data_IF_287566251458
#
_entry.id   IF_287566251458
#
_cell.length_a   1.000
_cell.length_b   1.000
_cell.length_c   1.000
_cell.angle_alpha   90.00
_cell.angle_beta   90.00
_cell.angle_gamma   90.00
#
_symmetry.space_group_name_H-M   'P 1'
#
loop_
_entity.id
_entity.type
_entity.pdbx_description
1 polymer ?
#
# COMPACT_ATOMS: atom_id res chain seq x y z
N UNK A 1 -43.22 44.58 -39.14
CA UNK A 1 -42.71 44.83 -40.44
C UNK A 1 -41.62 43.50 -40.20
N UNK A 2 -41.81 42.66 -40.38
CA UNK A 2 -41.41 41.54 -41.20
C UNK A 2 -40.66 40.46 -40.32
N UNK A 3 -40.75 40.02 -39.59
CA UNK A 3 -39.81 38.30 -39.14
C UNK A 3 -39.55 37.71 -40.20
N UNK A 4 -37.96 37.06 -40.22
CA UNK A 4 -37.33 36.39 -40.79
C UNK A 4 -36.72 35.32 -40.15
N UNK A 5 -37.13 34.28 -39.81
CA UNK A 5 -36.80 33.16 -38.76
C UNK A 5 -35.74 32.35 -39.92
N UNK A 6 -34.93 32.26 -39.75
CA UNK A 6 -33.85 30.57 -40.50
C UNK A 6 -33.99 29.80 -40.13
N UNK A 7 -34.19 28.48 -40.46
CA UNK A 7 -34.60 27.04 -40.61
C UNK A 7 -33.24 26.56 -39.98
N UNK A 8 -33.12 25.19 -38.84
CA UNK A 8 -32.16 25.03 -38.43
C UNK A 8 -31.56 23.50 -40.00
N UNK A 9 -30.26 23.47 -40.08
CA UNK A 9 -29.94 21.94 -40.20
C UNK A 9 -30.42 20.41 -39.93
N UNK A 10 -30.87 20.07 -40.92
CA UNK A 10 -31.26 18.44 -40.43
C UNK A 10 -29.96 17.57 -40.22
N UNK A 11 -29.43 16.73 -39.13
CA UNK A 11 -28.95 15.57 -39.35
C UNK A 11 -28.26 14.77 -40.51
N UNK A 12 -27.49 15.28 -40.92
CA UNK A 12 -26.10 14.17 -41.41
C UNK A 12 -26.38 12.83 -41.08
N UNK A 13 -26.54 11.63 -41.65
CA UNK A 13 -26.72 10.49 -40.93
C UNK A 13 -24.68 9.95 -41.68
N UNK A 14 -24.10 9.20 -41.02
CA UNK A 14 -22.78 8.87 -41.50
C UNK A 14 -22.55 7.75 -41.67
N UNK A 15 -21.98 7.67 -42.96
CA UNK A 15 -21.98 6.25 -43.29
C UNK A 15 -20.89 4.88 -42.73
N UNK A 16 -21.12 4.37 -42.00
CA UNK A 16 -20.06 2.66 -41.60
C UNK A 16 -19.10 2.76 -42.54
N UNK A 17 -17.85 3.11 -42.80
CA UNK A 17 -16.64 2.92 -43.19
C UNK A 17 -15.94 1.77 -42.35
N UNK A 18 -15.88 0.39 -43.11
CA UNK A 18 -14.59 -0.67 -42.98
C UNK A 18 -13.61 -0.27 -43.26
N UNK A 19 -12.56 0.11 -41.76
CA UNK A 19 -11.04 0.52 -41.79
C UNK A 19 -10.69 -1.29 -41.89
N UNK A 20 -9.55 -1.57 -42.73
CA UNK A 20 -8.83 -2.44 -43.04
C UNK A 20 -7.51 -2.70 -41.99
N UNK A 21 -7.25 -3.64 -41.25
CA UNK A 21 -5.76 -3.65 -40.62
C UNK A 21 -4.84 -3.32 -41.40
N UNK A 22 -3.80 -2.34 -40.58
CA UNK A 22 -3.24 -2.25 -40.99
C UNK A 22 -1.86 -2.64 -40.23
N UNK A 23 -0.44 -3.24 -41.05
CA UNK A 23 0.32 -4.24 -40.18
C UNK A 23 0.80 -3.70 -39.55
N UNK A 24 1.50 -4.42 -38.61
CA UNK A 24 2.36 -4.20 -37.25
C UNK A 24 3.87 -4.26 -38.38
N UNK A 25 4.40 -2.88 -37.72
CA UNK A 25 5.92 -2.87 -37.67
C UNK A 25 6.65 -2.80 -36.44
N UNK A 26 7.56 -2.99 -36.52
CA UNK A 26 8.83 -3.16 -35.55
C UNK A 26 8.36 -2.36 -33.73
N UNK A 27 8.05 -3.02 -32.48
CA UNK A 27 7.71 -2.40 -31.77
C UNK A 27 8.91 -1.65 -30.99
N UNK A 28 8.79 -0.19 -30.55
CA UNK A 28 9.35 1.06 -30.43
C UNK A 28 9.97 0.38 -28.85
N UNK A 29 11.09 0.36 -28.42
CA UNK A 29 11.65 -0.53 -27.27
C UNK A 29 11.46 0.47 -26.16
N UNK A 30 10.91 1.77 -26.08
CA UNK A 30 10.52 3.02 -25.22
C UNK A 30 9.16 2.57 -25.24
N UNK A 31 8.21 2.43 -25.53
CA UNK A 31 6.48 2.50 -25.34
C UNK A 31 6.15 2.00 -24.48
N UNK A 32 5.46 2.27 -23.38
CA UNK A 32 4.93 1.73 -22.25
C UNK A 32 4.13 0.39 -22.61
N UNK A 33 4.34 -0.43 -21.99
CA UNK A 33 3.69 -1.62 -22.15
C UNK A 33 2.39 -1.68 -21.86
N UNK A 34 1.36 -2.13 -22.44
CA UNK A 34 -0.07 -2.11 -22.41
C UNK A 34 -0.40 -3.58 -22.14
N UNK A 35 -1.12 -4.03 -20.99
CA UNK A 35 -1.73 -5.58 -20.73
C UNK A 35 -3.24 -5.45 -20.98
N UNK A 36 -3.42 -6.61 -21.32
CA UNK A 36 -4.49 -6.92 -21.47
C UNK A 36 -5.66 -6.79 -20.67
N UNK A 37 -7.05 -6.45 -20.45
CA UNK A 37 -8.14 -5.77 -19.17
C UNK A 37 -8.40 -7.27 -18.54
N UNK A 38 -8.46 -8.24 -19.22
CA UNK A 38 -9.11 -10.23 -19.38
C UNK A 38 -7.93 -10.57 -18.73
N UNK A 39 -6.55 -10.28 -19.20
CA UNK A 39 -5.20 -11.10 -18.28
C UNK A 39 -4.97 -10.47 -17.42
N UNK A 40 -5.24 -9.64 -17.03
CA UNK A 40 -5.11 -8.71 -16.07
C UNK A 40 -6.03 -9.04 -15.22
N UNK A 41 -7.12 -9.20 -15.24
CA UNK A 41 -8.18 -9.30 -14.64
C UNK A 41 -8.58 -11.00 -13.80
N UNK A 42 -7.90 -12.05 -14.63
CA UNK A 42 -7.67 -12.95 -14.40
C UNK A 42 -6.62 -13.40 -13.04
N UNK A 43 -5.82 -12.69 -13.28
CA UNK A 43 -4.58 -12.77 -12.55
C UNK A 43 -4.85 -12.06 -11.05
N UNK A 44 -4.92 -11.04 -11.24
CA UNK A 44 -5.36 -10.32 -9.94
C UNK A 44 -6.61 -11.01 -8.74
N UNK A 45 -7.67 -11.38 -9.47
CA UNK A 45 -8.80 -12.09 -8.96
C UNK A 45 -8.20 -13.80 -8.12
N UNK A 46 -7.35 -14.22 -8.90
CA UNK A 46 -6.79 -15.42 -8.68
C UNK A 46 -5.76 -15.61 -7.45
N UNK A 47 -5.59 -13.92 -7.57
CA UNK A 47 -3.96 -13.91 -6.44
C UNK A 47 -4.35 -13.15 -4.78
N UNK A 48 -5.79 -12.11 -5.43
CA UNK A 48 -6.36 -11.88 -4.36
C UNK A 48 -6.84 -12.78 -3.63
N UNK A 49 -7.87 -13.87 -4.15
CA UNK A 49 -8.23 -14.75 -3.62
C UNK A 49 -7.41 -15.57 -2.67
N UNK A 50 -6.35 -16.06 -3.41
CA UNK A 50 -5.15 -16.73 -2.55
C UNK A 50 -4.69 -16.02 -1.41
N UNK A 51 -4.31 -14.80 -1.72
CA UNK A 51 -3.80 -14.37 -0.22
C UNK A 51 -4.90 -13.78 0.94
N UNK A 52 -6.49 -13.06 0.26
CA UNK A 52 -7.28 -13.81 1.04
C UNK A 52 -7.15 -15.21 2.07
N UNK A 53 -7.29 -16.01 0.81
CA UNK A 53 -7.51 -17.81 1.94
C UNK A 53 -6.10 -17.38 2.90
N UNK A 54 -4.93 -17.12 2.65
CA UNK A 54 -3.74 -16.70 3.60
C UNK A 54 -3.86 -16.42 4.65
N UNK A 55 -4.69 -14.98 4.45
CA UNK A 55 -4.85 -13.88 5.32
C UNK A 55 -6.45 -14.77 6.69
N UNK A 56 -6.94 -15.76 5.41
CA UNK A 56 -8.13 -16.00 6.39
C UNK A 56 -7.79 -17.23 7.56
N UNK A 57 -6.61 -18.39 6.63
CA UNK A 57 -5.61 -19.45 7.49
C UNK A 57 -4.95 -18.93 8.14
N UNK A 58 -4.64 -17.79 8.48
CA UNK A 58 -3.64 -17.07 9.47
C UNK A 58 -5.04 -16.46 10.83
N UNK A 59 -5.95 -15.60 10.23
CA UNK A 59 -6.59 -15.22 11.60
C UNK A 59 -7.31 -16.39 12.08
N UNK A 60 -7.83 -17.24 11.24
CA UNK A 60 -8.59 -18.58 12.06
C UNK A 60 -7.73 -19.27 13.10
N UNK A 61 -6.81 -19.44 12.73
CA UNK A 61 -5.59 -20.50 13.82
C UNK A 61 -5.00 -19.93 14.59
N UNK A 62 -5.23 -18.17 14.45
CA UNK A 62 -4.74 -17.64 15.56
C UNK A 62 -5.80 -17.87 17.19
N UNK A 63 -6.52 -18.31 16.85
CA UNK A 63 -7.33 -18.91 17.92
C UNK A 63 -6.94 -20.07 18.51
N UNK A 64 -6.30 -20.64 17.95
CA UNK A 64 -6.00 -22.47 18.50
C UNK A 64 -4.25 -22.93 18.55
N UNK A 65 -3.16 -21.63 18.08
CA UNK A 65 -1.74 -22.03 18.14
C UNK A 65 -1.22 -21.10 17.45
N UNK A 66 -0.24 -20.38 18.15
CA UNK A 66 0.75 -19.17 17.29
C UNK A 66 2.00 -19.78 16.80
N UNK A 67 2.22 -21.12 16.31
CA UNK A 67 3.67 -21.41 16.05
C UNK A 67 3.25 -22.00 14.98
N UNK A 68 2.26 -22.96 14.97
CA UNK A 68 2.28 -23.96 13.60
C UNK A 68 1.53 -23.07 12.25
N UNK A 69 0.92 -22.18 12.30
CA UNK A 69 0.51 -20.77 11.95
C UNK A 69 1.62 -20.16 10.80
N UNK A 70 2.78 -19.47 12.00
CA UNK A 70 3.62 -18.75 11.19
C UNK A 70 3.96 -19.78 10.27
N UNK A 71 4.44 -20.47 10.00
CA UNK A 71 5.14 -21.62 9.21
C UNK A 71 4.26 -21.87 7.43
N UNK A 72 2.93 -21.80 7.96
CA UNK A 72 2.38 -22.28 6.66
C UNK A 72 2.32 -20.76 5.94
N UNK A 73 1.82 -19.80 6.69
CA UNK A 73 2.36 -18.60 5.94
C UNK A 73 4.20 -17.85 5.73
N UNK A 74 4.69 -18.57 6.29
CA UNK A 74 5.66 -18.12 5.67
C UNK A 74 6.41 -19.15 4.49
N UNK A 75 5.33 -20.56 4.39
CA UNK A 75 6.49 -21.05 3.29
C UNK A 75 5.04 -20.52 2.03
N UNK A 76 4.21 -20.21 2.46
CA UNK A 76 3.46 -19.32 0.83
C UNK A 76 4.18 -17.87 0.72
N UNK A 77 4.64 -16.84 1.82
CA UNK A 77 5.51 -15.78 1.64
C UNK A 77 7.01 -16.32 1.24
N UNK A 78 7.64 -17.35 1.58
CA UNK A 78 9.02 -17.84 0.78
C UNK A 78 8.94 -17.79 -0.23
N UNK A 79 7.55 -18.52 -0.74
CA UNK A 79 7.61 -18.82 -2.26
C UNK A 79 7.41 -17.76 -2.57
N UNK A 80 7.08 -16.43 -2.52
CA UNK A 80 6.91 -15.38 -2.92
C UNK A 80 7.81 -14.44 -2.91
N UNK A 81 8.29 -14.55 -2.02
CA UNK A 81 9.82 -14.01 -1.88
C UNK A 81 11.37 -14.39 -2.54
N UNK A 82 11.34 -15.88 -2.43
CA UNK A 82 12.28 -16.85 -3.41
C UNK A 82 11.97 -16.29 -4.87
N UNK A 83 10.47 -16.54 -5.17
CA UNK A 83 10.35 -15.77 -6.51
C UNK A 83 11.24 -14.56 -7.28
N UNK A 84 10.72 -13.91 -6.02
CA UNK A 84 11.15 -12.09 -6.80
C UNK A 84 13.23 -12.08 -6.59
N UNK A 85 13.83 -12.97 -5.28
CA UNK A 85 15.11 -12.89 -5.56
C UNK A 85 15.74 -14.00 -5.97
N UNK A 86 14.89 -15.65 -6.78
CA UNK A 86 15.55 -16.32 -7.68
C UNK A 86 15.76 -16.50 -8.84
N UNK A 87 14.74 -15.01 -9.42
CA UNK A 87 14.34 -15.07 -10.88
C UNK A 87 15.44 -15.26 -11.98
N UNK A 88 16.34 -14.54 -11.74
CA UNK A 88 17.50 -14.49 -12.42
C UNK A 88 17.87 -15.72 -13.64
N UNK A 89 17.27 -17.03 -13.13
CA UNK A 89 17.52 -18.27 -14.10
C UNK A 89 16.33 -19.09 -14.33
N UNK A 90 14.86 -18.14 -14.42
CA UNK A 90 13.68 -18.96 -14.60
C UNK A 90 12.52 -18.07 -15.73
N UNK A 91 13.26 -17.76 -16.82
CA UNK A 91 12.31 -17.05 -17.94
C UNK A 91 11.60 -17.64 -18.58
N UNK A 92 11.04 -18.76 -18.07
CA UNK A 92 9.99 -19.72 -18.52
C UNK A 92 8.77 -19.65 -17.38
N UNK A 93 7.62 -19.46 -17.78
CA UNK A 93 6.40 -19.39 -16.81
C UNK A 93 5.89 -17.99 -16.18
N UNK A 94 6.33 -16.78 -16.53
CA UNK A 94 5.23 -15.89 -16.39
C UNK A 94 3.79 -16.20 -16.20
N UNK A 95 3.31 -17.03 -15.59
CA UNK A 95 1.91 -16.68 -15.34
C UNK A 95 1.73 -15.17 -14.53
N UNK A 96 1.19 -14.26 -15.27
CA UNK A 96 1.52 -12.81 -15.08
C UNK A 96 0.36 -12.64 -13.79
N UNK A 97 0.18 -13.04 -12.38
CA UNK A 97 -0.83 -12.34 -11.64
C UNK A 97 -0.20 -10.95 -11.22
N UNK A 98 -0.73 -9.76 -11.30
CA UNK A 98 -0.30 -8.88 -10.65
C UNK A 98 -0.31 -8.83 -9.27
N UNK A 99 0.87 -8.68 -8.33
CA UNK A 99 0.60 -9.36 -6.89
C UNK A 99 1.14 -7.89 -6.42
N UNK A 100 1.74 -7.48 -6.99
CA UNK A 100 2.14 -6.07 -6.26
C UNK A 100 2.43 -4.79 -7.12
N UNK A 101 2.06 -3.33 -6.80
CA UNK A 101 1.96 -2.36 -7.64
C UNK A 101 3.56 -2.11 -8.31
N UNK A 102 4.44 -2.28 -7.71
CA UNK A 102 5.99 -2.28 -8.27
C UNK A 102 6.66 -3.87 -7.85
N UNK A 103 7.58 -3.71 -8.48
CA UNK A 103 8.40 -4.67 -9.04
C UNK A 103 10.09 -4.47 -9.23
N UNK A 104 11.12 -4.87 -7.75
CA UNK A 104 12.59 -4.64 -8.17
C UNK A 104 13.05 -5.57 -8.66
N UNK A 105 13.41 -5.42 -10.36
CA UNK A 105 14.51 -6.38 -11.26
C UNK A 105 15.60 -5.89 -10.99
N UNK A 106 17.02 -7.00 -11.68
CA UNK A 106 17.91 -6.09 -11.30
C UNK A 106 18.43 -5.14 -11.99
N UNK A 107 18.00 -4.78 -13.08
CA UNK A 107 18.49 -3.59 -13.49
C UNK A 107 17.12 -1.96 -13.70
N UNK A 108 16.00 -2.49 -13.27
CA UNK A 108 14.98 -1.42 -13.22
C UNK A 108 13.87 -1.73 -11.88
N UNK A 109 12.97 -1.10 -11.21
CA UNK A 109 12.07 -0.81 -10.75
C UNK A 109 11.28 -0.60 -11.89
N UNK A 110 10.07 -1.69 -11.82
CA UNK A 110 8.91 -1.59 -12.38
C UNK A 110 7.77 -0.40 -11.77
N UNK A 111 7.15 0.13 -12.07
CA UNK A 111 5.73 0.34 -11.28
C UNK A 111 4.27 0.15 -12.02
N UNK A 112 3.28 -0.11 -11.14
CA UNK A 112 2.04 0.51 -12.31
C UNK A 112 1.68 1.82 -11.65
N UNK A 113 1.34 2.62 -12.83
CA UNK A 113 1.43 3.67 -13.15
C UNK A 113 -0.29 3.84 -12.87
N UNK A 114 -0.68 4.20 -11.59
CA UNK A 114 -2.27 4.79 -10.71
C UNK A 114 -2.81 5.48 -11.32
N UNK A 115 -1.86 6.37 -11.80
CA UNK A 115 -2.44 7.40 -12.61
C UNK A 115 -3.78 7.54 -13.96
N UNK A 116 -2.89 5.83 -14.33
CA UNK A 116 -3.94 5.40 -15.37
C UNK A 116 -5.39 4.90 -15.04
N UNK A 117 -5.06 4.23 -13.91
CA UNK A 117 -6.06 3.18 -13.19
C UNK A 117 -7.41 4.14 -13.47
N UNK A 118 -8.39 3.67 -13.40
CA UNK A 118 -8.87 2.24 -13.92
C UNK A 118 -8.89 2.11 -14.99
N UNK A 119 -9.02 2.69 -16.36
CA UNK A 119 -9.15 2.60 -17.40
C UNK A 119 -8.08 2.18 -18.44
N UNK A 120 -6.74 2.11 -17.89
CA UNK A 120 -5.54 1.55 -18.06
C UNK A 120 -4.51 1.16 -17.38
N UNK A 121 -3.83 -0.09 -17.55
CA UNK A 121 -2.90 -0.99 -16.96
C UNK A 121 -1.10 -0.12 -17.78
N UNK A 122 -0.74 0.65 -16.87
CA UNK A 122 0.37 0.65 -17.79
C UNK A 122 1.42 0.72 -16.64
N UNK A 123 2.46 0.25 -17.31
CA UNK A 123 4.07 -0.31 -16.37
C UNK A 123 4.79 0.92 -16.88
N UNK A 124 5.64 1.19 -15.74
CA UNK A 124 6.78 2.33 -15.70
C UNK A 124 7.89 2.18 -15.47
N UNK A 125 8.95 2.00 -15.93
CA UNK A 125 10.31 1.02 -15.57
C UNK A 125 11.43 2.51 -14.89
N UNK A 126 11.30 2.21 -13.92
CA UNK A 126 12.44 3.34 -13.40
C UNK A 126 13.70 2.51 -13.56
N UNK A 127 14.89 3.16 -14.12
CA UNK A 127 15.96 2.33 -14.36
C UNK A 127 17.58 3.00 -13.37
N UNK A 128 16.88 3.87 -12.74
CA UNK A 128 17.62 4.55 -11.45
C UNK A 128 16.60 5.39 -10.55
N UNK A 129 17.39 5.50 -9.22
CA UNK A 129 17.08 5.86 -7.94
C UNK A 129 16.22 7.61 -8.04
N UNK A 130 16.55 7.89 -9.11
CA UNK A 130 16.94 9.46 -9.95
C UNK A 130 14.69 9.72 -10.20
N UNK A 131 14.59 8.49 -11.15
CA UNK A 131 13.45 7.77 -11.85
C UNK A 131 12.47 7.71 -10.77
N UNK A 132 13.45 6.63 -10.00
CA UNK A 132 11.89 6.36 -8.79
C UNK A 132 11.36 7.46 -8.15
N UNK A 133 12.53 8.35 -7.78
CA UNK A 133 11.74 9.92 -7.14
C UNK A 133 11.28 10.50 -7.71
N UNK A 134 11.60 11.10 -9.19
CA UNK A 134 10.38 11.58 -10.09
C UNK A 134 9.16 10.66 -10.15
N UNK A 135 9.00 9.75 -10.14
CA UNK A 135 7.72 8.95 -10.57
C UNK A 135 7.01 8.96 -9.05
N UNK A 136 7.64 8.82 -8.04
CA UNK A 136 6.89 9.08 -6.72
C UNK A 136 6.56 10.90 -7.16
N UNK A 137 7.02 11.74 -7.11
CA UNK A 137 6.71 13.10 -7.34
C UNK A 137 5.63 13.41 -8.19
N UNK A 138 5.70 12.58 -9.50
CA UNK A 138 4.56 12.48 -10.47
C UNK A 138 3.06 11.62 -9.86
N UNK A 139 3.30 11.12 -8.98
CA UNK A 139 2.21 10.35 -8.21
C UNK A 139 1.76 9.13 -8.83
N UNK A 140 3.02 8.56 -9.67
CA UNK A 140 3.13 7.25 -10.51
C UNK A 140 2.49 6.54 -9.55
N UNK A 141 3.17 6.14 -8.68
CA UNK A 141 2.57 5.19 -7.13
C UNK A 141 1.96 6.31 -6.22
N UNK A 142 1.20 5.65 -4.80
CA UNK A 142 0.65 6.88 -4.11
C UNK A 142 0.55 5.56 -2.94
N UNK A 143 0.30 6.10 -1.72
CA UNK A 143 0.30 5.19 -0.22
C UNK A 143 1.30 5.08 0.72
N UNK A 144 1.57 5.70 1.64
CA UNK A 144 3.17 5.99 2.45
C UNK A 144 3.86 4.39 2.29
N UNK A 145 3.03 3.54 3.14
CA UNK A 145 3.56 2.20 3.52
C UNK A 145 4.15 1.60 1.92
N UNK A 146 3.73 2.35 0.84
CA UNK A 146 3.86 1.68 -0.59
C UNK A 146 5.39 2.37 -1.07
N UNK A 147 5.37 3.68 -0.97
CA UNK A 147 6.32 4.30 -1.18
C UNK A 147 7.61 4.70 -0.50
N UNK A 148 7.34 4.05 0.93
CA UNK A 148 8.58 3.40 1.68
C UNK A 148 9.40 2.48 0.71
N UNK A 149 8.64 1.08 0.39
CA UNK A 149 8.99 -0.24 -0.20
C UNK A 149 10.17 0.42 -1.42
N UNK A 150 9.13 1.35 -2.06
CA UNK A 150 9.38 1.63 -3.69
C UNK A 150 11.05 2.45 -3.14
N UNK A 151 10.83 3.36 -2.41
CA UNK A 151 12.41 4.20 -2.13
C UNK A 151 13.01 3.84 -2.20
N UNK A 152 13.04 2.15 -1.00
CA UNK A 152 14.47 1.05 -0.69
C UNK A 152 14.46 0.36 -2.21
N UNK A 153 14.02 0.10 -2.90
CA UNK A 153 14.16 -0.46 -4.27
C UNK A 153 14.88 0.67 -5.03
N UNK A 154 14.68 1.73 -5.09
CA UNK A 154 15.49 2.90 -5.79
C UNK A 154 16.87 3.17 -5.10
N UNK A 155 16.69 2.87 -3.79
CA UNK A 155 18.23 3.17 -3.89
C UNK A 155 19.44 1.80 -3.74
N UNK A 156 18.39 0.64 -3.44
CA UNK A 156 19.40 -0.35 -3.91
C UNK A 156 19.51 -0.80 -5.64
N UNK A 157 18.64 -0.63 -6.63
CA UNK A 157 18.60 -0.27 -7.63
C UNK A 157 20.34 0.80 -8.32
N UNK A 158 20.35 2.18 -6.78
CA UNK A 158 21.22 2.69 -7.45
C UNK A 158 22.51 2.27 -6.53
N UNK A 159 22.75 1.54 -5.82
CA UNK A 159 24.15 0.64 -5.17
C UNK A 159 24.46 -0.50 -6.61
N UNK A 160 23.20 -1.32 -7.20
CA UNK A 160 23.90 -1.96 -7.95
C UNK A 160 24.63 -1.21 -9.37
N UNK A 161 24.17 0.07 -9.45
CA UNK A 161 24.30 0.75 -10.74
C UNK A 161 25.87 1.36 -10.29
N UNK A 162 26.22 1.62 -8.67
CA UNK A 162 27.94 2.40 -8.60
C UNK A 162 28.51 1.12 -7.99
N UNK A 163 28.43 0.00 -8.70
CA UNK A 163 29.50 -1.01 -8.35
C UNK A 163 30.93 -0.64 -8.82
N UNK A 164 31.48 -0.36 -9.90
CA UNK A 164 32.72 0.44 -10.26
C UNK A 164 33.32 1.84 -9.41
N UNK A 165 32.21 2.12 -9.18
CA UNK A 165 32.60 3.69 -8.05
C UNK A 165 33.54 3.56 -7.18
N UNK A 166 34.58 4.96 -6.55
CA UNK A 166 34.91 4.39 -5.80
C UNK A 166 34.42 4.84 -4.51
N UNK A 167 34.82 4.43 -3.30
CA UNK A 167 33.99 4.11 -1.77
C UNK A 167 33.53 5.28 -1.77
N UNK A 168 34.29 6.68 -1.88
CA UNK A 168 33.96 8.00 -1.52
C UNK A 168 32.64 8.50 -2.57
N UNK A 169 32.90 8.38 -4.02
CA UNK A 169 31.60 8.32 -4.77
C UNK A 169 30.97 7.52 -4.77
N UNK A 170 31.14 6.04 -4.48
CA UNK A 170 29.68 5.44 -4.19
C UNK A 170 29.08 6.31 -3.30
N UNK A 171 29.74 6.80 -2.05
CA UNK A 171 28.51 7.07 -0.79
C UNK A 171 27.70 8.19 -1.06
N UNK A 172 28.84 9.29 -1.89
CA UNK A 172 27.92 10.66 -2.48
C UNK A 172 26.90 10.36 -3.26
N UNK A 173 27.29 9.52 -3.97
CA UNK A 173 25.72 8.58 -5.32
C UNK A 173 24.95 8.26 -4.02
N UNK A 174 24.90 7.28 -3.10
CA UNK A 174 24.14 6.83 -2.18
C UNK A 174 22.93 7.40 -1.10
N UNK A 175 24.17 8.84 -0.83
CA UNK A 175 23.14 9.88 0.36
C UNK A 175 22.86 11.24 -0.87
N UNK A 176 23.29 11.26 -2.16
CA UNK A 176 22.49 12.09 -3.15
C UNK A 176 21.29 11.32 -3.45
N UNK A 177 20.55 10.23 -3.23
CA UNK A 177 19.69 9.45 -4.01
C UNK A 177 18.68 9.13 -2.83
N UNK A 178 18.95 9.18 -1.48
CA UNK A 178 18.17 8.80 -0.28
C UNK A 178 17.49 10.10 -0.27
N UNK A 179 18.39 11.43 0.11
CA UNK A 179 18.08 12.45 -0.03
C UNK A 179 16.86 12.83 -1.16
N UNK A 180 17.14 12.87 -2.09
CA UNK A 180 16.21 12.94 -4.08
C UNK A 180 14.86 11.62 -3.64
N UNK A 181 15.35 10.83 -2.82
CA UNK A 181 13.81 10.25 -2.26
C UNK A 181 12.96 10.29 -1.34
N UNK A 182 13.68 10.99 -0.02
CA UNK A 182 12.84 11.92 0.85
C UNK A 182 12.49 12.58 0.82
N UNK A 183 13.16 13.55 0.11
CA UNK A 183 12.08 14.78 -0.81
C UNK A 183 11.23 14.92 -2.08
N UNK A 184 11.26 13.36 -2.80
CA UNK A 184 10.11 13.31 -2.93
C UNK A 184 8.44 12.58 -2.64
N UNK A 185 8.49 12.55 -1.50
CA UNK A 185 6.87 12.29 -0.38
C UNK A 185 8.08 12.84 0.67
N UNK A 186 8.06 14.17 1.07
CA UNK A 186 8.27 14.65 2.57
C UNK A 186 7.40 14.61 3.52
N UNK A 187 5.91 14.34 3.53
CA UNK A 187 5.02 14.07 4.33
C UNK A 187 5.34 12.29 4.63
N UNK A 188 5.17 11.14 3.97
CA UNK A 188 5.34 9.87 4.27
C UNK A 188 6.42 9.50 4.73
N UNK A 189 6.34 9.50 5.94
CA UNK A 189 6.80 8.92 7.31
C UNK A 189 7.57 7.50 6.81
N UNK A 190 7.27 6.60 6.22
CA UNK A 190 7.41 5.47 5.74
C UNK A 190 8.81 5.24 5.13
N UNK A 191 8.94 6.67 3.75
CA UNK A 191 9.70 7.10 2.81
C UNK A 191 10.70 6.97 3.95
N UNK A 192 10.79 7.98 4.80
CA UNK A 192 12.11 8.66 5.98
C UNK A 192 12.79 7.57 6.59
N UNK A 193 11.27 6.40 6.98
CA UNK A 193 11.97 5.47 8.04
C UNK A 193 12.77 4.53 6.61
N UNK A 194 12.30 3.73 5.61
CA UNK A 194 13.24 3.80 4.79
C UNK A 194 14.48 3.51 4.32
N UNK A 195 14.71 4.93 4.27
CA UNK A 195 16.05 5.74 3.77
C UNK A 195 16.76 5.43 5.20
N UNK A 196 16.20 5.58 6.37
CA UNK A 196 17.47 5.79 7.01
C UNK A 196 17.76 4.65 7.71
N UNK A 197 16.98 3.52 7.54
CA UNK A 197 17.45 1.98 7.66
C UNK A 197 17.78 1.30 6.51
N UNK A 198 17.83 1.97 5.30
CA UNK A 198 18.99 1.62 4.15
C UNK A 198 20.40 2.29 4.44
N UNK A 199 20.43 2.97 4.82
CA UNK A 199 21.42 3.99 5.19
C UNK A 199 22.22 3.60 6.46
N UNK A 200 21.29 3.24 7.18
CA UNK A 200 22.17 2.15 8.47
C UNK A 200 22.60 1.02 8.14
N UNK A 201 21.97 0.38 7.27
CA UNK A 201 22.48 -1.03 6.42
C UNK A 201 24.00 -0.62 6.00
N UNK A 202 23.76 0.41 5.25
CA UNK A 202 25.29 0.36 4.31
C UNK A 202 26.51 1.02 5.50
N UNK A 203 25.98 1.53 6.18
CA UNK A 203 27.15 2.09 7.33
C UNK A 203 27.45 0.94 8.43
N UNK A 204 26.54 0.56 8.66
CA UNK A 204 26.74 -1.18 8.71
C UNK A 204 27.71 -2.35 8.76
N UNK A 205 27.89 -2.14 7.55
CA UNK A 205 28.74 -3.15 6.30
C UNK A 205 30.30 -2.55 6.46
N UNK A 206 30.49 -0.87 6.71
CA UNK A 206 31.64 -0.25 6.39
C UNK A 206 31.84 0.32 5.00
N UNK A 207 31.29 0.89 5.07
CA UNK A 207 30.64 2.19 3.47
C UNK A 207 32.02 2.37 2.85
N UNK A 208 32.74 2.56 3.47
CA UNK A 208 34.04 3.41 2.69
C UNK A 208 35.31 1.98 2.72
N UNK A 209 35.29 0.05 3.39
CA UNK A 209 35.71 -0.35 3.14
C UNK A 209 35.68 -1.60 2.09
N UNK A 210 34.34 -1.31 2.02
CA UNK A 210 33.49 -2.66 0.83
C UNK A 210 33.54 -2.25 -0.33
N UNK A 211 33.58 -3.00 -1.68
CA UNK A 211 33.46 -3.28 -2.63
C UNK A 211 32.17 -2.95 -3.05
N UNK A 212 31.95 -2.41 -4.25
CA UNK A 212 30.56 -2.10 -4.79
C UNK A 212 29.56 -3.12 -4.86
N UNK A 213 29.81 -4.57 -5.43
CA UNK A 213 28.86 -5.81 -5.22
C UNK A 213 28.66 -6.14 -3.98
N UNK A 214 29.58 -5.84 -3.25
CA UNK A 214 29.32 -6.27 -1.38
C UNK A 214 28.31 -5.56 -0.95
N UNK A 215 28.34 -4.39 -0.91
CA UNK A 215 27.38 -2.80 -0.55
C UNK A 215 26.22 -2.97 -1.48
N UNK A 216 25.96 -3.47 -3.03
CA UNK A 216 24.98 -3.51 -3.92
C UNK A 216 24.33 -4.45 -3.30
N UNK A 217 24.80 -5.91 -2.24
CA UNK A 217 23.95 -6.90 -2.24
C UNK A 217 23.28 -6.65 -1.38
N UNK A 218 24.09 -6.11 -0.22
CA UNK A 218 23.29 -5.70 0.94
C UNK A 218 22.45 -4.90 1.01
N UNK A 219 22.61 -3.51 0.68
CA UNK A 219 21.39 -2.65 0.26
C UNK A 219 20.08 -3.73 -0.89
N UNK A 220 20.23 -4.24 -1.69
CA UNK A 220 19.64 -5.44 -2.29
C UNK A 220 18.72 -6.15 -1.10
N UNK A 221 19.34 -6.84 -0.35
CA UNK A 221 18.69 -7.81 0.79
C UNK A 221 18.38 -6.85 1.69
N UNK A 222 18.54 -5.60 2.25
CA UNK A 222 17.78 -5.07 3.08
C UNK A 222 16.37 -4.35 2.15
N UNK A 223 16.56 -4.13 0.99
CA UNK A 223 14.98 -3.58 0.43
C UNK A 223 14.30 -4.81 0.33
N UNK A 224 14.81 -6.24 0.17
CA UNK A 224 13.54 -7.08 -0.05
C UNK A 224 13.36 -7.09 1.48
N UNK A 225 13.88 -7.27 1.79
CA UNK A 225 13.47 -7.60 4.15
C UNK A 225 12.21 -6.68 4.36
N UNK A 226 12.87 -5.16 3.97
CA UNK A 226 12.07 -3.83 3.90
C UNK A 226 10.14 -4.63 3.73
N UNK A 227 10.35 -5.34 2.01
CA UNK A 227 9.18 -5.35 1.45
C UNK A 227 8.76 -6.71 1.93
N UNK A 228 8.97 -7.84 2.53
CA UNK A 228 8.95 -9.05 3.18
C UNK A 228 8.42 -8.45 4.53
N UNK A 229 8.38 -7.86 5.59
CA UNK A 229 8.65 -7.16 6.26
C UNK A 229 7.17 -6.36 6.48
N UNK A 230 6.90 -5.86 5.35
CA UNK A 230 5.33 -4.90 4.89
C UNK A 230 4.59 -5.63 4.68
N UNK A 231 4.57 -6.99 3.92
CA UNK A 231 3.42 -8.00 3.78
C UNK A 231 3.34 -8.72 5.07
N UNK A 232 4.30 -9.10 6.24
CA UNK A 232 3.86 -9.95 7.03
C UNK A 232 3.08 -8.72 7.80
N UNK A 233 3.37 -7.60 7.91
CA UNK A 233 3.52 -6.69 8.62
C UNK A 233 1.78 -6.58 8.71
N UNK A 234 1.24 -6.15 7.58
CA UNK A 234 0.08 -5.79 7.06
C UNK A 234 -0.72 -6.85 7.20
N UNK A 235 -0.49 -8.39 6.58
CA UNK A 235 -1.29 -9.61 7.51
C UNK A 235 -1.63 -9.31 8.94
N UNK A 236 -0.62 -9.09 9.69
CA UNK A 236 -0.93 -8.98 11.32
C UNK A 236 -1.61 -7.84 11.45
N UNK A 237 -1.30 -6.99 11.17
CA UNK A 237 -2.45 -5.35 11.02
C UNK A 237 -3.64 -5.49 10.73
N UNK A 238 -4.05 -6.59 10.10
CA UNK A 238 -5.33 -7.18 9.49
C UNK A 238 -6.14 -7.97 10.53
N UNK A 239 -5.44 -8.54 11.25
CA UNK A 239 -5.66 -9.66 11.76
C UNK A 239 -6.47 -8.92 13.34
N UNK A 240 -5.48 -7.79 13.64
CA UNK A 240 -5.52 -7.16 14.79
C UNK A 240 -6.74 -6.30 14.33
N UNK A 241 -7.23 -5.73 13.18
CA UNK A 241 -8.15 -5.23 13.37
C UNK A 241 -9.29 -5.54 13.23
N UNK A 242 -9.52 -6.82 12.48
CA UNK A 242 -10.57 -8.21 12.49
C UNK A 242 -10.86 -8.09 14.25
N UNK A 243 -9.93 -8.75 15.15
CA UNK A 243 -10.21 -8.52 16.51
C UNK A 243 -10.43 -7.29 17.22
N UNK A 244 -10.58 -5.96 16.80
CA UNK A 244 -10.80 -4.82 16.96
C UNK A 244 -12.61 -4.79 17.06
N UNK A 245 -12.96 -5.36 15.50
CA UNK A 245 -14.43 -5.31 15.01
C UNK A 245 -15.28 -6.59 16.27
N UNK A 246 -14.62 -7.34 15.99
CA UNK A 246 -15.39 -8.67 17.11
C UNK A 246 -15.72 -8.00 18.19
N UNK A 247 -14.58 -7.39 19.20
CA UNK A 247 -14.57 -7.53 20.37
C UNK A 247 -15.03 -6.17 20.71
N UNK A 248 -15.49 -4.97 19.82
CA UNK A 248 -15.93 -3.38 20.52
C UNK A 248 -17.71 -3.45 20.59
N UNK A 249 -18.50 -2.93 21.24
CA UNK A 249 -19.16 -3.65 21.52
C UNK A 249 -20.20 -2.57 20.49
N UNK A 250 -19.67 -1.34 19.87
CA UNK A 250 -20.56 -0.67 18.96
C UNK A 250 -20.78 -1.38 17.57
N UNK A 251 -19.78 -1.96 17.33
CA UNK A 251 -19.55 -2.91 16.12
C UNK A 251 -19.33 -4.40 16.02
N UNK A 252 -19.34 -4.91 17.13
CA UNK A 252 -19.47 -6.54 17.70
C UNK A 252 -21.05 -7.33 17.63
N UNK A 253 -22.27 -6.23 17.74
CA UNK A 253 -23.40 -6.57 17.85
C UNK A 253 -24.36 -7.36 16.97
N UNK A 254 -23.61 -8.11 15.67
CA UNK A 254 -24.10 -8.83 14.84
C UNK A 254 -24.71 -8.28 13.76
N UNK A 255 -25.15 -8.56 12.68
CA UNK A 255 -25.40 -8.15 11.17
C UNK A 255 -24.06 -7.68 10.07
N UNK A 256 -24.59 -6.67 9.22
CA UNK A 256 -24.16 -6.59 8.35
C UNK A 256 -23.27 -5.14 9.06
N UNK A 257 -21.93 -5.27 8.74
CA UNK A 257 -21.16 -3.84 9.10
C UNK A 257 -20.68 -3.16 8.13
N UNK A 258 -21.57 -1.83 8.18
CA UNK A 258 -21.49 -1.09 7.56
C UNK A 258 -20.03 -0.15 7.94
N UNK A 259 -18.54 -0.01 7.26
CA UNK A 259 -17.79 0.64 7.16
C UNK A 259 -17.72 1.23 5.88
N UNK A 260 -17.16 2.84 6.51
CA UNK A 260 -17.04 3.82 5.32
C UNK A 260 -15.38 3.90 5.44
N UNK A 261 -14.61 4.25 4.30
CA UNK A 261 -13.19 4.69 3.83
C UNK A 261 -12.89 5.74 2.69
N UNK A 262 -11.75 6.51 3.28
CA UNK A 262 -11.91 7.56 2.27
C UNK A 262 -9.92 7.38 2.31
N UNK A 263 -9.88 7.72 1.08
CA UNK A 263 -8.05 7.92 0.71
C UNK A 263 -7.49 6.73 -0.04
N UNK A 264 -6.66 6.00 -0.31
CA UNK A 264 -5.63 5.27 -0.93
C UNK A 264 -5.39 4.45 0.05
N UNK A 265 -6.41 2.77 0.71
CA UNK A 265 -6.07 2.21 1.84
C UNK A 265 -5.95 0.73 1.16
N UNK A 266 -6.15 0.35 0.03
CA UNK A 266 -5.83 -1.13 -0.64
C UNK A 266 -4.78 -1.50 -0.97
N UNK A 267 -4.08 -2.67 -1.42
CA UNK A 267 -2.85 -3.27 -1.72
C UNK A 267 -1.95 -2.28 -2.99
N UNK A 268 -3.06 -1.52 -3.68
CA UNK A 268 -2.03 -0.46 -4.41
C UNK A 268 -1.28 0.78 -3.27
N UNK A 269 -1.72 0.82 -2.39
CA UNK A 269 -0.71 1.95 -1.77
C UNK A 269 -0.14 1.41 -0.54
N UNK A 270 -0.63 0.10 0.01
CA UNK A 270 0.22 -0.76 1.00
C UNK A 270 1.13 -1.66 -0.01
N UNK A 271 1.54 -2.00 -0.71
CA UNK A 271 2.14 -2.93 -1.84
C UNK A 271 1.84 -3.67 -2.08
N UNK A 272 1.62 -5.01 -1.66
CA UNK A 272 0.52 -5.78 -2.03
C UNK A 272 -0.56 -6.36 -1.07
N UNK A 273 -0.79 -5.81 0.22
CA UNK A 273 -1.63 -6.05 1.13
C UNK A 273 -2.99 -5.22 1.01
N UNK A 274 -2.39 -4.30 1.71
CA UNK A 274 -2.68 -3.06 2.21
C UNK A 274 -3.39 -2.83 3.21
N UNK A 275 -4.09 -1.70 4.07
CA UNK A 275 -3.57 -1.43 5.31
C UNK A 275 -5.79 -1.26 5.93
N UNK A 276 -6.16 -0.48 5.36
CA UNK A 276 -7.68 -0.37 6.13
C UNK A 276 -8.27 -1.21 5.09
N UNK A 277 -8.68 -1.81 4.02
CA UNK A 277 -8.76 -2.40 3.06
C UNK A 277 -8.46 -3.49 3.61
N UNK A 278 -7.43 -3.94 3.96
CA UNK A 278 -7.08 -5.64 5.06
C UNK A 278 -7.78 -5.75 5.69
N UNK A 279 -8.27 -4.75 6.75
CA UNK A 279 -8.33 -5.20 7.92
C UNK A 279 -10.26 -5.27 7.68
N UNK A 280 -10.75 -4.69 6.65
CA UNK A 280 -11.87 -4.92 6.07
C UNK A 280 -12.55 -6.27 5.54
N UNK A 281 -11.42 -6.76 4.40
CA UNK A 281 -10.83 -8.11 4.24
C UNK A 281 -11.18 -9.34 5.07
N UNK A 282 -10.45 -8.71 5.81
CA UNK A 282 -9.96 -10.03 7.85
C UNK A 282 -11.53 -10.19 7.89
N UNK A 283 -11.88 -8.94 8.65
CA UNK A 283 -13.75 -8.73 9.00
C UNK A 283 -14.31 -9.96 8.50
N UNK A 284 -14.42 -9.92 7.06
CA UNK A 284 -15.38 -10.37 5.99
C UNK A 284 -14.90 -12.00 5.92
N UNK A 285 -13.41 -12.30 5.88
CA UNK A 285 -13.11 -13.93 5.90
C UNK A 285 -13.15 -14.49 7.01
N UNK A 286 -13.27 -13.80 8.63
CA UNK A 286 -14.28 -14.35 9.71
C UNK A 286 -15.99 -14.43 9.53
N UNK A 287 -16.14 -14.16 7.94
CA UNK A 287 -17.55 -14.59 7.55
C UNK A 287 -18.63 -13.80 8.44
N UNK A 288 -18.30 -12.69 8.61
CA UNK A 288 -18.94 -11.23 9.10
C UNK A 288 -19.97 -10.57 7.61
N UNK A 289 -20.76 -10.10 7.28
CA UNK A 289 -21.32 -9.48 6.40
C UNK A 289 -20.62 -8.15 6.83
N UNK A 290 -20.35 -7.55 5.31
CA UNK A 290 -19.27 -6.14 5.21
C UNK A 290 -19.93 -5.23 4.19
N UNK A 291 -20.66 -4.44 4.23
CA UNK A 291 -21.03 -3.71 3.47
C UNK A 291 -19.77 -2.36 3.47
N UNK A 292 -19.05 -1.88 2.06
CA UNK A 292 -17.97 -0.83 2.24
C UNK A 292 -18.98 0.44 1.63
N UNK A 293 -18.91 0.92 2.54
CA UNK A 293 -18.70 2.64 1.75
C UNK A 293 -17.50 3.43 1.22
N UNK A 294 -17.19 3.54 0.09
CA UNK A 294 -15.84 4.58 -0.03
C UNK A 294 -16.20 5.78 -0.89
N UNK A 295 -15.15 6.91 0.42
CA UNK A 295 -15.41 8.24 -0.38
C UNK A 295 -14.86 8.05 -1.61
N UNK A 296 -15.68 8.91 -2.72
CA UNK A 296 -14.85 9.29 -3.39
C UNK A 296 -13.40 9.96 -3.86
N UNK A 297 -13.05 10.46 -2.71
CA UNK A 297 -11.78 11.37 -2.09
C UNK A 297 -11.22 12.25 -3.17
N UNK A 298 -12.00 13.93 -3.80
CA UNK A 298 -11.07 14.32 -4.33
C UNK A 298 -9.63 14.72 -3.46
N UNK A 299 -8.88 16.07 -4.48
CA UNK A 299 -9.17 16.26 -6.08
C UNK A 299 -8.72 15.02 -6.71
N UNK A 300 -8.14 13.95 -6.00
CA UNK A 300 -7.51 12.92 -6.83
C UNK A 300 -8.28 11.75 -7.18
N UNK A 301 -9.45 11.51 -6.94
CA UNK A 301 -10.39 10.77 -6.73
C UNK A 301 -9.63 8.95 -6.33
N UNK A 302 -8.67 9.18 -5.39
CA UNK A 302 -8.07 7.60 -5.00
C UNK A 302 -9.28 6.86 -4.61
N UNK A 303 -10.61 7.00 -4.04
CA UNK A 303 -11.27 6.36 -3.57
C UNK A 303 -12.04 5.55 -4.61
N UNK A 304 -12.71 6.25 -5.57
CA UNK A 304 -13.30 6.11 -6.62
C UNK A 304 -12.85 5.15 -7.59
N UNK A 305 -11.15 5.76 -7.80
CA UNK A 305 -10.17 5.16 -9.12
C UNK A 305 -9.76 3.99 -8.73
N UNK A 306 -9.22 3.87 -7.07
CA UNK A 306 -8.57 3.19 -7.04
C UNK A 306 -8.57 1.83 -6.11
N UNK A 307 -9.62 2.18 -4.93
CA UNK A 307 -10.07 1.56 -4.12
C UNK A 307 -11.33 0.80 -4.50
N UNK A 308 -12.52 1.56 -5.11
CA UNK A 308 -13.15 1.03 -5.96
C UNK A 308 -12.99 0.20 -6.55
N UNK A 309 -11.94 -0.07 -7.92
CA UNK A 309 -10.93 -1.00 -9.01
C UNK A 309 -10.80 -1.95 -7.82
N UNK A 310 -10.19 -1.91 -6.81
CA UNK A 310 -9.71 -3.29 -6.02
C UNK A 310 -11.16 -3.91 -5.55
N UNK A 311 -11.52 -2.62 -4.87
CA UNK A 311 -12.72 -4.28 -4.39
C UNK A 311 -13.61 -4.40 -5.34
N UNK A 312 -13.93 -3.88 -6.72
CA UNK A 312 -14.44 -5.02 -8.24
C UNK A 312 -13.86 -5.93 -8.88
N UNK A 313 -12.03 -5.58 -8.54
CA UNK A 313 -11.58 -7.00 -8.79
C UNK A 313 -11.54 -8.28 -7.67
N UNK A 314 -11.97 -8.21 -6.48
CA UNK A 314 -11.92 -8.64 -5.30
C UNK A 314 -13.77 -9.20 -5.28
N UNK A 315 -13.74 -8.91 -6.47
CA UNK A 315 -15.56 -9.42 -5.93
C UNK A 315 -16.31 -8.85 -4.89
N UNK A 316 -15.86 -8.11 -4.12
CA UNK A 316 -16.19 -7.36 -2.49
C UNK A 316 -16.85 -6.30 -3.02
N UNK A 317 -18.79 -6.20 -2.71
CA UNK A 317 -19.75 -5.34 -2.66
C UNK A 317 -19.21 -3.80 -2.00
N UNK A 318 -18.89 -2.74 -2.87
CA UNK A 318 -19.53 -1.67 -2.20
C UNK A 318 -20.34 -0.71 -2.67
N UNK A 319 -20.34 0.44 -2.02
CA UNK A 319 -21.33 1.87 -2.69
C UNK A 319 -19.99 2.62 -2.69
N UNK A 320 -19.84 3.18 -4.01
CA UNK A 320 -19.24 4.85 -3.72
C UNK A 320 -19.91 6.41 -3.29
N UNK A 321 -19.05 6.84 -2.65
CA UNK A 321 -19.68 7.80 -1.77
C UNK A 321 -19.56 9.14 -2.13
N UNK A 322 -20.20 10.37 -2.79
CA UNK A 322 -19.10 11.43 -2.73
C UNK A 322 -18.62 12.25 -1.45
N UNK A 323 -17.83 12.81 -1.45
CA UNK A 323 -16.89 13.35 -0.07
C UNK A 323 -18.24 14.38 0.82
N UNK A 324 -18.79 15.14 0.11
CA UNK A 324 -19.65 15.87 0.93
C UNK A 324 -21.12 15.20 1.63
N UNK A 325 -20.97 14.25 0.74
CA UNK A 325 -22.13 12.87 1.47
C UNK A 325 -22.05 12.65 2.36
N UNK A 326 -20.69 12.34 2.52
CA UNK A 326 -20.49 11.02 3.60
C UNK A 326 -20.57 11.28 4.92
N UNK A 327 -20.27 12.85 5.38
CA UNK A 327 -20.83 13.39 7.08
C UNK A 327 -22.51 13.06 6.81
N UNK A 328 -22.90 13.24 6.35
CA UNK A 328 -24.82 13.21 6.35
C UNK A 328 -25.21 11.40 6.56
N UNK A 329 -24.34 10.58 5.64
CA UNK A 329 -24.37 9.13 6.08
C UNK A 329 -23.86 8.50 7.74
N UNK A 330 -22.92 9.52 8.35
CA UNK A 330 -22.34 9.21 9.52
C UNK A 330 -23.37 9.80 10.19
N UNK A 331 -24.63 10.92 9.91
CA UNK A 331 -25.34 11.27 10.96
C UNK A 331 -26.65 10.56 10.79
N UNK A 332 -27.07 9.90 10.12
CA UNK A 332 -28.16 9.08 9.99
C UNK A 332 -28.40 7.33 10.48
N UNK A 333 -27.29 7.49 11.01
CA UNK A 333 -26.81 6.39 11.56
C UNK A 333 -26.53 4.97 10.20
N UNK A 334 -26.17 5.44 9.21
CA UNK A 334 -26.03 4.54 8.11
C UNK A 334 -24.54 3.66 7.81
N UNK A 335 -23.77 4.09 8.89
CA UNK A 335 -21.90 3.64 9.18
C UNK A 335 -21.63 3.28 10.82
N UNK A 336 -21.48 2.05 10.77
CA UNK A 336 -21.08 1.73 11.92
C UNK A 336 -19.31 2.36 11.93
N UNK A 337 -18.88 1.95 11.35
CA UNK A 337 -17.45 2.79 11.42
C UNK A 337 -16.77 3.50 10.38
N UNK A 338 -15.42 3.86 11.20
CA UNK A 338 -14.88 4.80 9.94
C UNK A 338 -13.34 4.22 9.97
N UNK A 339 -12.61 3.96 8.84
CA UNK A 339 -11.28 3.13 9.10
C UNK A 339 -10.44 3.91 7.48
N UNK A 340 -9.20 4.45 7.91
CA UNK A 340 -8.40 5.16 7.60
C UNK A 340 -7.44 4.72 7.07
N UNK A 341 -5.91 4.72 6.25
CA UNK A 341 -4.82 4.75 6.35
C UNK A 341 -4.03 6.14 6.68
N UNK A 342 -2.78 6.35 6.94
CA UNK A 342 -2.14 7.95 7.50
C UNK A 342 -1.25 8.12 6.51
N UNK A 343 -0.32 8.73 6.36
CA UNK A 343 0.48 9.05 5.40
C UNK A 343 1.70 9.03 6.46
N UNK A 344 1.33 9.80 7.84
CA UNK A 344 2.39 9.53 8.57
C UNK A 344 1.59 9.70 10.52
N UNK A 345 1.67 9.34 11.27
CA UNK A 345 1.29 9.25 12.88
C UNK A 345 2.33 9.89 13.58
N UNK A 346 2.22 11.01 13.97
CA UNK A 346 2.93 11.70 15.34
C UNK A 346 3.07 11.39 16.62
N UNK A 347 4.08 12.14 17.17
CA UNK A 347 4.31 11.03 18.62
C UNK A 347 3.41 11.22 19.48
N UNK A 348 2.47 12.27 19.62
CA UNK A 348 1.17 12.25 20.57
C UNK A 348 0.57 11.63 19.60
N UNK A 349 0.11 11.29 18.50
CA UNK A 349 -1.02 10.72 17.68
C UNK A 349 -1.84 10.91 16.48
N UNK A 350 -1.17 12.32 16.65
CA UNK A 350 -2.05 13.00 15.54
C UNK A 350 -1.62 12.43 14.37
N UNK A 351 -2.77 12.03 13.41
CA UNK A 351 -2.06 11.37 12.49
C UNK A 351 -2.74 12.12 11.26
N UNK A 352 -1.71 12.40 10.06
CA UNK A 352 -1.99 12.74 8.49
C UNK A 352 -2.88 11.58 7.53
N UNK A 353 -3.64 12.37 7.24
CA UNK A 353 -4.33 11.49 6.33
C UNK A 353 -5.32 12.01 4.95
N UNK A 354 -5.38 11.30 3.79
CA UNK A 354 -6.58 12.28 2.21
C UNK A 354 -7.04 13.45 3.25
N UNK A 355 -7.47 13.99 2.32
CA UNK A 355 -8.14 15.36 2.80
C UNK A 355 -9.83 14.77 2.94
N UNK A 356 -10.65 15.25 3.80
CA UNK A 356 -11.82 15.32 4.40
C UNK A 356 -11.80 14.31 5.57
N UNK A 357 -10.28 13.45 5.72
CA UNK A 357 -10.51 12.66 7.25
C UNK A 357 -10.91 13.67 7.92
N UNK A 358 -10.16 14.92 8.63
CA UNK A 358 -10.47 15.95 9.32
C UNK A 358 -11.74 15.67 10.29
N UNK A 359 -13.11 16.12 8.55
CA UNK A 359 -14.11 16.25 8.99
C UNK A 359 -14.83 15.20 8.68
N UNK A 360 -14.56 13.82 8.55
CA UNK A 360 -14.80 12.73 8.93
C UNK A 360 -15.11 12.50 10.52
N UNK A 361 -13.70 12.72 11.03
CA UNK A 361 -13.59 12.24 12.42
C UNK A 361 -14.16 13.19 13.78
N UNK A 362 -14.33 14.61 12.85
CA UNK A 362 -15.74 15.45 13.87
C UNK A 362 -16.98 14.93 13.76
N UNK A 363 -16.93 14.10 12.83
CA UNK A 363 -18.92 13.98 12.77
C UNK A 363 -18.87 12.56 13.36
N UNK A 364 -17.74 11.54 13.26
CA UNK A 364 -17.50 10.20 13.43
C UNK A 364 -17.59 10.54 15.44
N UNK A 365 -16.67 11.30 16.17
CA UNK A 365 -17.19 11.49 17.53
C UNK A 365 -18.66 12.18 18.08
N UNK A 366 -18.38 13.31 17.05
CA UNK A 366 -20.25 13.84 17.14
C UNK A 366 -21.30 12.58 17.15
N UNK A 367 -21.12 11.72 16.39
CA UNK A 367 -22.12 10.49 16.56
C UNK A 367 -21.67 9.21 17.10
N UNK A 368 -20.65 9.50 18.23
CA UNK A 368 -20.29 8.03 18.76
C UNK A 368 -19.92 7.15 17.68
N UNK A 369 -19.73 7.01 16.52
CA UNK A 369 -18.69 6.33 15.58
C UNK A 369 -17.63 5.85 15.93
N UNK A 370 -16.73 5.01 15.97
CA UNK A 370 -15.39 4.83 16.25
C UNK A 370 -14.65 4.95 14.60
N UNK A 371 -13.82 6.03 15.08
CA UNK A 371 -12.85 6.34 13.74
C UNK A 371 -11.43 5.63 13.66
N UNK A 372 -11.46 4.98 13.40
CA UNK A 372 -9.89 3.64 12.96
C UNK A 372 -8.75 4.64 12.12
N UNK A 373 -7.74 4.00 12.75
CA UNK A 373 -6.56 4.06 11.69
C UNK A 373 -5.69 3.27 11.77
N UNK A 374 -5.69 2.96 10.97
CA UNK A 374 -5.06 1.46 9.72
C UNK A 374 -3.46 1.50 9.64
N UNK A 375 -2.78 1.41 10.27
CA UNK A 375 -0.75 2.24 9.81
C UNK A 375 -0.20 0.68 10.36
N UNK A 376 0.96 0.62 9.80
CA UNK A 376 1.92 -0.40 9.82
C UNK A 376 2.49 1.01 11.00
N UNK A 377 3.30 0.74 11.47
CA UNK A 377 4.59 1.19 12.75
C UNK A 377 5.46 1.65 12.10
N UNK A 378 5.68 1.56 10.62
CA UNK A 378 6.92 2.40 9.52
C UNK A 378 6.06 3.52 9.33
N UNK A 379 5.01 3.91 9.49
CA UNK A 379 4.04 5.35 9.91
C UNK A 379 4.13 6.18 10.28
N UNK A 380 4.70 5.71 11.52
CA UNK A 380 4.96 6.64 13.20
C UNK A 380 6.08 7.58 12.55
N UNK A 381 6.11 8.78 12.63
CA UNK A 381 7.24 9.60 13.00
C UNK A 381 7.69 9.82 14.23
N UNK A 382 8.52 9.42 14.36
CA UNK A 382 9.30 10.26 15.33
C UNK A 382 9.85 11.55 15.94
N UNK A 383 10.25 12.39 14.33
CA UNK A 383 10.57 13.61 14.57
C UNK A 383 9.71 14.60 14.88
N UNK A 384 8.62 13.78 14.41
CA UNK A 384 7.28 15.03 14.35
C UNK A 384 6.77 14.91 15.80
N UNK A 385 6.94 16.26 16.73
CA UNK A 385 6.28 15.86 17.62
C UNK A 385 4.55 15.89 17.88
N UNK A 386 3.67 16.49 17.58
CA UNK A 386 2.66 16.94 17.03
C UNK A 386 2.12 16.86 15.31
N UNK A 387 0.87 17.01 15.76
CA UNK A 387 0.25 17.53 14.04
C UNK A 387 0.67 18.65 12.92
N UNK A 388 1.17 19.86 14.26
CA UNK A 388 1.71 21.03 13.14
C UNK A 388 3.38 20.57 12.74
N UNK A 389 3.69 19.38 13.08
CA UNK A 389 5.30 19.23 12.24
C UNK A 389 4.76 18.12 11.11
N UNK A 390 3.50 17.33 11.24
CA UNK A 390 2.98 17.09 10.19
C UNK A 390 2.50 17.61 9.02
N UNK A 391 3.77 18.53 8.08
CA UNK A 391 3.20 19.10 6.93
C UNK A 391 2.25 18.55 5.82
N UNK A 392 1.20 19.65 5.68
CA UNK A 392 0.33 19.51 4.28
C UNK A 392 1.06 20.17 3.12
N UNK A 393 1.76 19.46 1.98
CA UNK A 393 2.42 20.27 1.10
C UNK A 393 1.44 21.04 0.67
N UNK A 394 1.11 22.25 -0.75
CA UNK A 394 0.37 22.36 -1.59
C UNK A 394 0.21 21.55 -2.89
N UNK A 395 -0.42 20.73 -3.47
CA UNK A 395 -0.39 20.04 -4.74
C UNK A 395 -0.97 20.89 -5.41
N UNK A 396 -0.60 20.86 -6.76
CA UNK A 396 -1.02 21.56 -7.97
C UNK A 396 -2.69 21.78 -8.11
N UNK A 397 -3.11 22.83 -8.35
CA UNK A 397 -4.44 23.53 -8.08
C UNK A 397 -5.14 23.11 -9.41
N UNK A 398 -4.29 22.97 -10.19
CA UNK A 398 -5.10 21.94 -11.59
C UNK A 398 -6.02 20.94 -11.09
N UNK A 399 -5.69 20.14 -10.01
CA UNK A 399 -5.98 18.46 -9.87
C UNK A 399 -7.44 19.67 -9.16
N UNK A 400 -7.62 20.22 -8.44
CA UNK A 400 -8.74 20.82 -8.35
C UNK A 400 -10.04 21.66 -9.39
N UNK A 401 -8.87 22.08 -10.42
CA UNK A 401 -9.62 23.28 -10.93
C UNK A 401 -9.93 22.28 -12.60
N UNK A 402 -9.74 21.18 -12.13
CA UNK A 402 -10.07 20.12 -13.47
C UNK A 402 -10.58 18.64 -13.01
N UNK A 403 -11.30 18.11 -13.57
CA UNK A 403 -12.12 16.71 -13.99
C UNK A 403 -11.62 16.01 -14.96
N UNK A 404 -11.27 14.48 -15.00
CA UNK A 404 -10.90 13.97 -16.28
C UNK A 404 -10.71 14.32 -17.88
N UNK A 405 -9.44 15.71 -17.16
CA UNK A 405 -8.57 16.01 -18.21
C UNK A 405 -9.55 17.62 -18.46
N UNK A 406 -10.44 17.91 -18.42
CA UNK A 406 -11.34 18.76 -18.60
C UNK A 406 -11.24 19.73 -17.45
N UNK A 407 -11.25 21.32 -17.96
CA UNK A 407 -11.24 22.06 -16.88
C UNK A 407 -13.09 22.42 -16.42
N UNK A 408 -13.11 22.14 -15.18
CA UNK A 408 -14.71 22.96 -14.57
C UNK A 408 -14.37 23.77 -14.11
N UNK A 409 -13.54 24.58 -13.54
CA UNK A 409 -13.90 26.16 -13.09
C UNK A 409 -13.58 27.44 -13.75
N UNK A 410 -14.45 28.32 -13.63
CA UNK A 410 -13.39 29.46 -14.61
C UNK A 410 -12.06 29.62 -14.62
N UNK A 411 -11.87 30.28 -16.03
CA UNK A 411 -10.34 30.70 -15.75
C UNK A 411 -9.76 31.94 -14.97
N UNK A 412 -8.79 32.05 -14.09
CA UNK A 412 -8.66 32.93 -13.05
C UNK A 412 -8.79 32.17 -11.72
N UNK A 413 -9.58 31.39 -11.67
CA UNK A 413 -10.06 30.79 -10.55
C UNK A 413 -8.56 30.53 -9.25
N UNK A 414 -8.62 30.93 -8.33
CA UNK A 414 -7.53 30.56 -7.76
C UNK A 414 -7.93 29.11 -7.15
N UNK A 415 -7.38 27.80 -6.06
CA UNK A 415 -7.31 26.89 -5.75
C UNK A 415 -6.30 26.88 -4.37
N UNK A 416 -7.00 26.34 -3.42
CA UNK A 416 -6.29 25.66 -2.35
C UNK A 416 -6.55 24.37 -2.34
N UNK A 417 -5.29 23.38 -2.17
CA UNK A 417 -5.06 22.06 -2.55
C UNK A 417 -4.12 21.75 -1.70
N UNK A 418 -4.31 20.82 -0.07
CA UNK A 418 -3.51 20.41 0.64
C UNK A 418 -3.61 18.82 0.27
N UNK A 419 -2.29 18.54 0.31
CA UNK A 419 -2.03 17.10 0.42
C UNK A 419 -2.36 16.34 1.29
N UNK A 420 -2.48 16.22 2.72
CA UNK A 420 -2.88 16.06 3.54
C UNK A 420 -4.19 16.80 4.51
N UNK A 421 -4.94 15.93 4.84
CA UNK A 421 -5.82 16.39 6.68
C UNK A 421 -5.15 15.73 7.88
N UNK A 422 -4.22 16.77 8.82
CA UNK A 422 -4.60 16.57 10.10
C UNK A 422 -5.56 15.93 11.24
N UNK A 423 -5.78 14.99 11.84
CA UNK A 423 -6.77 14.17 12.06
C UNK A 423 -6.00 14.39 13.93
N UNK A 424 -6.39 14.91 14.97
CA UNK A 424 -5.92 15.41 16.34
C UNK A 424 -6.23 13.91 16.81
N UNK A 425 -5.39 13.69 17.77
CA UNK A 425 -5.33 12.17 18.85
C UNK A 425 -6.64 11.74 19.03
N UNK A 426 -7.70 12.39 20.03
CA UNK A 426 -8.60 12.65 20.41
C UNK A 426 -9.26 12.52 20.13
N UNK A 427 -9.32 12.24 18.41
CA UNK A 427 -10.59 11.92 17.58
C UNK A 427 -10.89 10.88 17.43
N UNK A 428 -8.92 10.48 17.57
CA UNK A 428 -8.74 8.39 16.79
C UNK A 428 -9.64 8.06 17.76
N UNK A 429 -10.25 6.83 17.58
CA UNK A 429 -10.83 5.89 18.67
C UNK A 429 -9.63 4.52 19.23
N UNK A 430 -8.91 4.18 17.65
CA UNK A 430 -7.87 3.30 18.28
C UNK A 430 -7.05 3.21 16.66
N UNK A 431 -5.52 2.92 16.79
CA UNK A 431 -4.48 2.80 15.92
C UNK A 431 -4.28 1.69 15.89
N UNK A 432 -4.78 0.76 14.68
CA UNK A 432 -4.53 -0.43 14.35
C UNK A 432 -3.44 -0.59 13.91
N UNK A 433 -2.16 -1.34 14.36
CA UNK A 433 -1.05 -1.54 13.61
C UNK A 433 -0.65 -3.14 14.08
N UNK A 434 0.41 -3.34 13.35
CA UNK A 434 0.88 -5.23 13.25
C UNK A 434 1.47 -5.62 14.70
N UNK A 435 1.66 -4.08 15.64
CA UNK A 435 2.02 -4.49 17.00
C UNK A 435 0.67 -4.93 17.86
N UNK A 436 -0.24 -4.75 17.54
CA UNK A 436 -1.89 -4.42 18.25
C UNK A 436 -2.71 -3.61 17.93
N UNK A 437 -3.64 -3.20 18.90
CA UNK A 437 -5.37 -2.18 18.75
C UNK A 437 -3.98 -1.21 19.89
N UNK A 438 -4.37 -0.22 19.25
CA UNK A 438 -2.93 0.61 20.31
C UNK A 438 -4.69 1.98 20.61
N UNK A 439 -4.76 2.44 22.21
CA UNK A 439 -5.57 2.96 22.14
C UNK A 439 -5.19 4.46 22.92
N UNK A 440 -5.33 5.45 22.90
CA UNK A 440 -5.50 6.72 24.23
C UNK A 440 -4.49 6.54 25.55
N UNK A 441 -3.42 6.99 25.97
CA UNK A 441 -2.58 8.12 24.91
C UNK A 441 -1.97 7.17 24.37
N UNK A 442 -1.86 7.83 23.25
CA UNK A 442 -0.86 6.88 21.84
C UNK A 442 0.43 7.34 22.22
N UNK A 443 1.31 8.03 22.37
CA UNK A 443 2.87 8.10 22.44
C UNK A 443 3.46 7.38 23.28
N UNK A 444 2.73 7.04 24.32
CA UNK A 444 3.65 5.74 25.04
C UNK A 444 3.59 4.33 24.47
N UNK A 445 2.45 4.12 23.60
CA UNK A 445 1.94 2.76 23.00
C UNK A 445 3.32 2.95 21.70
N UNK A 446 2.68 3.75 20.80
CA UNK A 446 2.99 3.97 19.58
C UNK A 446 4.70 4.08 19.46
N UNK A 447 5.68 4.06 20.65
CA UNK A 447 6.87 4.40 21.07
C UNK A 447 7.18 3.05 21.32
N UNK A 448 6.49 2.35 22.23
CA UNK A 448 6.34 0.77 22.19
C UNK A 448 6.58 0.11 21.17
N UNK A 449 5.31 0.35 20.39
CA UNK A 449 5.32 -0.56 19.32
C UNK A 449 6.60 -0.18 18.57
N UNK A 450 6.94 0.99 18.12
CA UNK A 450 7.94 1.56 17.62
C UNK A 450 9.29 0.66 17.73
N UNK A 451 9.60 0.23 19.23
CA UNK A 451 10.79 -0.39 19.63
C UNK A 451 10.73 -1.75 20.39
N UNK A 452 9.64 -2.30 19.44
CA UNK A 452 9.53 -3.90 19.47
C UNK A 452 10.53 -4.44 18.62
N UNK A 453 11.08 -5.13 18.73
CA UNK A 453 11.86 -6.20 17.90
C UNK A 453 10.84 -6.84 17.38
N UNK A 454 10.53 -6.75 15.40
CA UNK A 454 10.20 -7.19 14.82
C UNK A 454 10.19 -8.91 14.83
N UNK A 455 9.47 -9.68 15.57
CA UNK A 455 8.92 -10.65 15.54
C UNK A 455 9.88 -12.04 15.05
N UNK A 456 11.18 -12.32 15.29
CA UNK A 456 11.99 -13.35 14.10
C UNK A 456 10.43 -14.24 13.03
N UNK A 457 10.73 -14.25 12.12
CA UNK A 457 10.56 -14.98 10.84
C UNK A 457 10.58 -16.58 11.35
N UNK A 458 9.58 -17.23 11.57
CA UNK A 458 9.83 -18.60 13.05
C UNK A 458 11.04 -19.87 11.78
N UNK A 459 12.14 -19.42 12.14
CA UNK A 459 13.20 -20.41 11.94
C UNK A 459 12.77 -21.98 11.86
N UNK A 460 13.03 -22.05 10.71
CA UNK A 460 12.32 -23.79 10.41
C UNK A 460 12.93 -24.65 11.43
N UNK A 461 11.82 -25.21 11.94
CA UNK A 461 12.37 -26.69 12.98
C UNK A 461 12.46 -27.70 11.65
N UNK A 462 13.91 -27.99 10.89
CA UNK A 462 14.60 -29.01 10.25
C UNK A 462 15.92 -29.40 10.85
N UNK A 463 16.05 -29.56 12.65
CA UNK A 463 16.95 -30.56 13.37
C UNK A 463 16.01 -31.51 14.24
N UNK A 464 14.89 -32.17 14.08
CA UNK A 464 14.50 -33.00 15.01
C UNK A 464 15.10 -33.99 14.70
N UNK A 465 16.67 -34.19 15.28
CA UNK A 465 17.83 -35.71 15.30
C UNK A 465 16.75 -36.88 15.99
N UNK A 466 16.62 -37.74 14.77
CA UNK A 466 16.51 -39.23 15.31
C UNK A 466 17.06 -39.62 15.99
N UNK A 467 16.53 -40.19 17.42
CA UNK A 467 16.95 -40.46 18.83
C UNK A 467 16.66 -41.96 18.50
N UNK A 468 17.68 -42.47 18.17
CA UNK A 468 17.46 -44.09 17.78
C UNK A 468 17.69 -44.85 19.26
N UNK A 469 16.51 -45.36 19.93
CA UNK A 469 16.67 -46.06 21.47
C UNK A 469 17.28 -46.95 21.08
N UNK A 470 17.55 -48.02 22.49
CA UNK A 470 18.30 -49.17 22.07
C UNK A 470 18.18 -50.51 22.10
N UNK A 471 17.81 -51.25 21.18
CA UNK A 471 17.68 -52.41 21.03
C UNK A 471 18.19 -53.57 22.30
N UNK A 472 17.40 -53.29 22.96
CA UNK A 472 17.37 -54.87 24.28
C UNK A 472 17.43 -56.45 23.72
N UNK A 473 18.84 -56.95 23.47
CA UNK A 473 18.82 -58.40 23.58
C UNK A 473 18.64 -58.76 24.76
N UNK A 474 17.95 -59.68 24.97
CA UNK A 474 17.59 -60.55 25.82
C UNK A 474 17.74 -61.87 25.19
N UNK A 475 18.75 -62.52 25.59
CA UNK A 475 19.54 -63.97 25.15
C UNK A 475 18.14 -65.22 26.19
N UNK A 476 17.57 -65.66 25.22
CA UNK A 476 17.03 -67.41 25.57
C UNK A 476 18.36 -68.27 26.02
N UNK A 477 17.78 -68.85 27.41
CA UNK A 477 18.60 -70.18 27.49
C UNK A 477 17.91 -70.32 28.51
N UNK A 478 17.63 -71.53 28.63
CA UNK A 478 17.15 -72.69 29.41
C UNK A 478 15.49 -73.36 28.85
#
# INVERSE_FOLDING_TARGET
MTDERRPAPEPGTIAAGTAAPLGGGPADPDEPRRLGRRQFFRSFAADAMKTAATVVGAAGALREGSAEMASAFLGSADTAITRVGASAAATTERSAGFRSPFRLEPEQVVLLDQRRLPDELVEVACVSGADVAQAIRESVVRGAPLLGQVAACGLALTAGRSLVASPHARRAILFGTANALRNAAPTAAPVRNAMDRMLARFAAIGDLERDGPTVASALRDEADAIIGEAVMGHARLAACGATFFASDPHTGAGGTLRILTIGSTGALAGGQVGTALAVVRAVRDEGRDVNILVAETRPWLAGARLVAWELALAGIPFTLVGDGAAAGLLARGEVDAVIVGPEAIARNGDVACDPGSYGLAVVAERHAIPFLVAAPVSTYDREAADGRALRAEPRPAAELLSLGGRRIAPEGTSAVNPSVDVVPAELVTAIVTEAGVLRAPYGTALAAAAAAPEAPAAASADSAGVVTGPTDQAGAEA
#
